data_IF_504979076696
#
_entry.id   IF_504979076696
#
_cell.length_a   1.000
_cell.length_b   1.000
_cell.length_c   1.000
_cell.angle_alpha   90.00
_cell.angle_beta   90.00
_cell.angle_gamma   90.00
#
_symmetry.space_group_name_H-M   'P 1'
#
loop_
_entity.id
_entity.type
_entity.pdbx_description
1 polymer ?
#
# COMPACT_ATOMS: atom_id res chain seq x y z
N UNK A 1 -23.50 -12.37 27.29
CA UNK A 1 -24.22 -12.69 26.12
C UNK A 1 -22.96 -12.41 25.25
N UNK A 2 -24.18 -12.67 23.81
CA UNK A 2 -23.70 -12.67 22.35
C UNK A 2 -23.11 -11.01 21.69
N UNK A 3 -22.40 -10.86 22.13
CA UNK A 3 -22.07 -9.08 21.19
C UNK A 3 -22.31 -8.96 20.29
N UNK A 4 -21.69 -9.57 19.39
CA UNK A 4 -21.60 -9.91 18.10
C UNK A 4 -20.80 -11.07 17.34
N UNK A 5 -21.24 -11.32 16.04
CA UNK A 5 -21.00 -12.65 14.84
C UNK A 5 -20.72 -12.01 13.80
N UNK A 6 -19.79 -13.14 13.15
CA UNK A 6 -19.45 -12.56 11.66
C UNK A 6 -18.79 -14.01 11.04
N UNK A 7 -19.23 -13.87 10.35
CA UNK A 7 -18.50 -15.24 9.45
C UNK A 7 -17.40 -14.81 8.04
N UNK A 8 -16.50 -16.06 7.99
CA UNK A 8 -14.96 -15.85 7.16
C UNK A 8 -15.98 -16.37 5.74
N UNK A 9 -16.32 -15.41 4.52
CA UNK A 9 -16.85 -16.24 3.03
C UNK A 9 -15.92 -17.26 2.68
N UNK A 10 -14.28 -17.39 2.90
CA UNK A 10 -13.36 -17.92 2.14
C UNK A 10 -13.38 -19.12 2.81
N UNK A 11 -13.29 -19.33 4.36
CA UNK A 11 -12.91 -20.56 4.77
C UNK A 11 -13.95 -21.13 5.59
N UNK A 12 -15.46 -20.20 5.42
CA UNK A 12 -16.83 -21.11 6.22
C UNK A 12 -16.52 -20.77 7.38
N UNK A 13 -15.52 -20.37 8.21
CA UNK A 13 -15.07 -19.94 9.59
C UNK A 13 -16.11 -18.77 10.65
N UNK A 14 -16.78 -19.23 11.37
CA UNK A 14 -17.26 -18.39 12.13
C UNK A 14 -16.77 -17.68 13.69
N UNK A 15 -16.94 -16.52 13.58
CA UNK A 15 -16.46 -15.58 15.12
C UNK A 15 -17.61 -14.83 15.66
N UNK A 16 -17.70 -15.02 16.94
CA UNK A 16 -18.30 -14.83 18.13
C UNK A 16 -17.61 -14.18 19.22
N UNK A 17 -17.87 -13.01 19.67
CA UNK A 17 -17.79 -11.69 20.40
C UNK A 17 -18.81 -12.06 21.56
N UNK A 18 -18.43 -12.68 22.46
CA UNK A 18 -18.94 -13.14 24.12
C UNK A 18 -18.71 -11.54 24.79
N UNK A 19 -19.88 -10.94 26.06
CA UNK A 19 -19.27 -10.46 26.99
C UNK A 19 -20.40 -10.46 28.31
N UNK A 20 -19.73 -10.43 29.41
CA UNK A 20 -20.31 -9.99 30.72
C UNK A 20 -19.97 -8.74 31.21
N UNK A 21 -21.65 -8.67 31.05
CA UNK A 21 -21.40 -7.25 32.19
C UNK A 21 -21.26 -6.98 33.12
N UNK A 22 -21.55 -7.99 34.30
CA UNK A 22 -21.24 -7.85 35.57
C UNK A 22 -19.31 -8.29 35.67
N UNK A 23 -18.86 -8.88 35.33
CA UNK A 23 -17.55 -8.45 35.21
C UNK A 23 -16.42 -8.14 34.55
N UNK A 24 -17.54 -6.89 33.19
CA UNK A 24 -16.84 -6.13 32.02
C UNK A 24 -15.49 -6.87 31.15
N UNK A 25 -15.99 -8.47 31.39
CA UNK A 25 -14.98 -8.92 30.40
C UNK A 25 -15.64 -9.49 28.92
N UNK A 26 -14.55 -9.05 28.38
CA UNK A 26 -14.98 -9.85 27.06
C UNK A 26 -14.69 -11.41 26.57
N UNK A 27 -14.52 -12.00 25.32
CA UNK A 27 -14.14 -12.84 25.10
C UNK A 27 -13.97 -13.07 23.54
N UNK A 28 -13.47 -13.32 22.35
CA UNK A 28 -13.22 -13.56 21.07
C UNK A 28 -13.24 -15.09 20.72
N UNK A 29 -14.19 -16.06 20.14
CA UNK A 29 -14.35 -17.31 19.87
C UNK A 29 -14.60 -17.52 18.19
N UNK A 30 -13.66 -17.79 17.60
CA UNK A 30 -13.57 -18.48 16.30
C UNK A 30 -13.57 -20.05 16.46
N UNK A 31 -14.62 -20.47 15.22
CA UNK A 31 -14.89 -21.77 15.17
C UNK A 31 -14.53 -22.17 13.76
N UNK A 32 -14.15 -23.24 13.41
CA UNK A 32 -14.17 -24.01 11.72
C UNK A 32 -15.89 -23.87 11.44
N UNK A 33 -15.36 -24.43 10.22
CA UNK A 33 -17.01 -24.24 9.32
C UNK A 33 -17.55 -25.77 9.60
N UNK A 34 -16.78 -26.44 10.09
CA UNK A 34 -17.11 -27.82 11.02
C UNK A 34 -17.12 -27.48 12.71
N UNK A 35 -17.91 -26.49 13.27
CA UNK A 35 -17.72 -25.91 14.66
C UNK A 35 -16.71 -26.29 15.69
N UNK A 36 -15.68 -26.83 15.27
CA UNK A 36 -14.56 -27.02 16.15
C UNK A 36 -14.04 -25.57 15.89
N UNK A 37 -13.69 -25.37 17.69
CA UNK A 37 -13.17 -23.96 17.81
C UNK A 37 -11.82 -23.87 17.49
N UNK A 38 -11.06 -22.91 16.76
CA UNK A 38 -9.97 -22.61 16.72
C UNK A 38 -9.32 -22.31 17.54
N UNK A 39 -9.67 -21.15 18.29
CA UNK A 39 -9.27 -20.37 18.80
C UNK A 39 -10.16 -19.73 20.20
N UNK A 40 -9.79 -19.09 21.06
CA UNK A 40 -10.05 -18.00 22.30
C UNK A 40 -9.63 -16.88 22.72
N UNK A 41 -9.79 -15.91 22.87
CA UNK A 41 -9.10 -14.42 23.23
C UNK A 41 -9.84 -13.82 24.33
N UNK A 42 -9.25 -13.86 25.36
CA UNK A 42 -10.09 -12.32 26.20
C UNK A 42 -9.98 -11.02 25.70
N UNK A 43 -10.87 -10.15 26.34
CA UNK A 43 -10.84 -9.25 25.62
C UNK A 43 -11.59 -8.08 26.76
N UNK A 44 -10.59 -6.65 26.58
CA UNK A 44 -10.89 -5.49 27.92
C UNK A 44 -12.38 -4.97 27.30
N UNK A 45 -13.00 -5.18 26.49
CA UNK A 45 -14.08 -4.02 25.92
C UNK A 45 -15.08 -5.66 25.36
N UNK A 46 -16.35 -4.85 25.24
CA UNK A 46 -17.57 -5.63 24.27
C UNK A 46 -17.32 -5.28 23.08
N UNK A 47 -16.60 -5.82 21.99
CA UNK A 47 -16.83 -5.90 20.67
C UNK A 47 -18.21 -6.61 20.06
N UNK A 48 -18.54 -5.43 19.31
CA UNK A 48 -20.32 -5.04 18.79
C UNK A 48 -20.22 -5.23 17.35
N UNK A 49 -19.25 -4.61 16.63
CA UNK A 49 -18.61 -4.70 15.36
C UNK A 49 -17.46 -5.18 14.67
N UNK A 50 -17.90 -6.60 14.30
CA UNK A 50 -16.67 -7.83 13.90
C UNK A 50 -16.92 -7.61 12.39
N UNK A 51 -15.08 -7.57 11.78
CA UNK A 51 -15.60 -7.96 10.09
C UNK A 51 -14.43 -8.42 9.95
N UNK A 52 -14.17 -9.53 8.92
CA UNK A 52 -13.35 -10.47 8.11
C UNK A 52 -12.38 -10.05 6.86
N UNK A 53 -11.45 -9.90 7.04
CA UNK A 53 -11.03 -9.58 5.37
C UNK A 53 -10.91 -10.83 4.67
N UNK A 54 -9.90 -10.56 3.31
CA UNK A 54 -9.61 -11.45 2.63
C UNK A 54 -8.84 -12.58 2.97
N UNK A 55 -7.76 -12.22 3.66
CA UNK A 55 -6.76 -12.92 4.86
C UNK A 55 -7.40 -13.93 6.05
N UNK A 56 -8.19 -13.40 6.49
CA UNK A 56 -8.80 -14.28 7.25
C UNK A 56 -8.75 -13.17 8.88
N UNK A 57 -8.15 -12.28 8.87
CA UNK A 57 -7.89 -11.58 9.81
C UNK A 57 -9.44 -10.56 10.15
N UNK A 58 -9.22 -10.68 11.57
CA UNK A 58 -10.73 -9.80 12.16
C UNK A 58 -10.34 -8.76 12.89
N UNK A 59 -11.30 -8.05 12.52
CA UNK A 59 -11.47 -6.15 12.70
C UNK A 59 -12.56 -6.46 13.46
N UNK A 60 -11.96 -6.08 14.80
CA UNK A 60 -12.95 -5.82 15.77
C UNK A 60 -12.98 -4.49 16.55
N UNK A 61 -14.58 -3.92 16.71
CA UNK A 61 -15.05 -2.39 16.96
C UNK A 61 -15.67 -2.45 18.15
N UNK A 62 -15.56 -2.13 19.20
CA UNK A 62 -16.44 -1.37 20.24
C UNK A 62 -16.96 -0.25 19.91
N UNK A 63 -17.82 -0.04 19.37
CA UNK A 63 -18.75 1.28 18.90
C UNK A 63 -18.83 2.47 20.50
N UNK A 64 -19.21 1.83 21.87
CA UNK A 64 -19.70 2.61 23.09
C UNK A 64 -18.33 3.21 24.05
N UNK A 65 -16.87 2.22 23.40
CA UNK A 65 -15.63 2.76 24.12
C UNK A 65 -15.16 3.08 22.72
N UNK A 66 -15.15 3.31 21.72
CA UNK A 66 -14.33 3.92 20.31
C UNK A 66 -13.36 2.67 20.64
N UNK A 67 -13.12 1.73 20.94
CA UNK A 67 -11.52 1.14 20.66
C UNK A 67 -12.21 0.26 19.58
N UNK A 68 -10.93 -0.05 18.85
CA UNK A 68 -10.68 -0.72 17.21
C UNK A 68 -9.23 -1.64 17.59
N UNK A 69 -10.05 -3.01 17.31
CA UNK A 69 -8.26 -3.86 17.62
C UNK A 69 -8.73 -4.78 16.70
N UNK A 70 -7.25 -5.24 16.08
CA UNK A 70 -7.47 -6.77 15.07
C UNK A 70 -6.36 -7.73 15.58
N UNK A 71 -7.51 -8.87 14.96
CA UNK A 71 -6.42 -10.46 14.89
C UNK A 71 -6.00 -10.62 13.44
N UNK A 72 -5.40 -11.30 13.86
CA UNK A 72 -4.73 -12.22 12.62
C UNK A 72 -5.71 -13.22 12.59
N UNK A 73 -5.62 -13.95 11.74
CA UNK A 73 -7.01 -15.25 11.12
C UNK A 73 -6.16 -16.71 11.74
N UNK A 74 -5.53 -16.40 12.77
CA UNK A 74 -4.44 -17.12 13.70
C UNK A 74 -4.73 -16.83 15.52
N UNK A 75 -5.51 -15.56 15.83
CA UNK A 75 -5.86 -14.81 16.98
C UNK A 75 -4.88 -14.38 17.32
N UNK A 76 -3.43 -13.72 16.26
CA UNK A 76 -2.63 -12.92 17.31
C UNK A 76 -3.07 -11.36 17.13
N UNK A 77 -2.66 -10.80 18.28
CA UNK A 77 -3.00 -9.12 17.80
C UNK A 77 -2.17 -8.77 17.18
N UNK A 78 -2.86 -7.84 15.91
CA UNK A 78 -2.09 -6.96 14.90
C UNK A 78 -2.34 -5.68 15.66
N UNK A 79 -3.62 -5.05 16.01
CA UNK A 79 -3.10 -3.83 16.53
C UNK A 79 -4.26 -3.62 17.43
N UNK A 80 -4.43 -2.72 18.37
CA UNK A 80 -5.27 -2.30 19.15
C UNK A 80 -5.18 -0.71 19.78
N UNK A 81 -6.26 -0.24 19.48
CA UNK A 81 -6.14 1.34 19.85
C UNK A 81 -7.38 1.90 19.89
N UNK A 82 -7.84 3.45 20.11
CA UNK A 82 -8.94 4.04 20.53
C UNK A 82 -8.76 4.81 18.67
N UNK A 83 -10.22 4.76 18.46
CA UNK A 83 -10.20 5.40 17.18
C UNK A 83 -9.86 7.09 16.97
N UNK A 84 -9.96 7.63 18.30
CA UNK A 84 -9.36 9.20 18.52
C UNK A 84 -8.63 8.74 19.56
N UNK A 85 -7.21 9.41 19.48
CA UNK A 85 -6.28 9.16 20.33
C UNK A 85 -6.61 9.77 21.74
N UNK A 86 -6.59 8.31 22.86
CA UNK A 86 -6.92 8.46 23.86
C UNK A 86 -8.18 9.23 24.18
N UNK A 87 -9.51 9.12 23.79
CA UNK A 87 -10.20 9.65 24.34
C UNK A 87 -11.44 8.11 23.42
N UNK A 88 -12.60 7.96 24.28
CA UNK A 88 -13.23 6.90 24.10
C UNK A 88 -14.03 7.85 23.32
N UNK A 89 -14.27 7.81 22.00
CA UNK A 89 -14.91 8.42 20.78
C UNK A 89 -16.13 7.01 20.09
N UNK A 90 -17.04 7.46 20.86
CA UNK A 90 -18.48 6.56 20.03
C UNK A 90 -18.23 6.57 18.44
N UNK A 91 -18.06 5.52 17.77
CA UNK A 91 -18.56 5.28 16.39
C UNK A 91 -19.59 4.16 15.93
N UNK A 92 -20.07 4.61 15.06
CA UNK A 92 -21.59 4.32 14.47
C UNK A 92 -21.10 2.50 13.58
N UNK A 93 -20.58 2.59 12.67
CA UNK A 93 -20.07 1.34 11.84
C UNK A 93 -18.57 1.41 11.59
N UNK A 94 -18.06 0.16 11.44
CA UNK A 94 -16.50 -0.25 11.23
C UNK A 94 -17.00 -0.86 9.96
N UNK A 95 -15.68 -0.92 8.87
CA UNK A 95 -16.02 -1.31 7.53
C UNK A 95 -14.23 -1.92 7.50
N UNK A 96 -14.29 -3.00 6.64
CA UNK A 96 -13.10 -3.57 6.27
C UNK A 96 -13.16 -3.92 5.21
N UNK A 97 -12.23 -3.28 3.91
CA UNK A 97 -12.13 -3.83 2.33
C UNK A 97 -11.77 -5.18 2.39
N UNK A 98 -12.27 -6.09 1.40
CA UNK A 98 -11.62 -7.61 1.13
C UNK A 98 -10.26 -6.92 1.13
N UNK A 99 -9.68 -6.50 0.44
CA UNK A 99 -8.28 -6.39 0.73
C UNK A 99 -7.57 -6.17 1.67
N UNK A 100 -8.07 -5.65 2.95
CA UNK A 100 -7.54 -5.46 4.26
C UNK A 100 -6.95 -4.29 4.42
N UNK A 101 -6.99 -3.09 3.28
CA UNK A 101 -6.00 -1.86 2.77
C UNK A 101 -6.30 -0.90 3.55
N UNK A 102 -7.29 -0.80 4.37
CA UNK A 102 -8.04 0.07 5.13
C UNK A 102 -9.32 -0.30 6.32
N UNK A 103 -9.40 0.66 7.32
CA UNK A 103 -11.04 0.21 8.30
C UNK A 103 -11.50 1.76 7.84
N UNK A 104 -12.59 1.75 7.58
CA UNK A 104 -13.63 2.98 7.57
C UNK A 104 -14.49 2.77 8.56
N UNK A 105 -14.61 4.17 9.10
CA UNK A 105 -15.56 4.32 10.43
C UNK A 105 -16.66 5.42 10.22
N UNK A 106 -17.36 5.48 10.84
CA UNK A 106 -18.79 6.14 10.77
C UNK A 106 -18.42 7.18 12.43
N UNK A 107 -18.40 8.10 12.60
CA UNK A 107 -19.15 8.36 13.53
C UNK A 107 -20.57 9.39 13.69
N UNK A 108 -21.33 8.62 12.66
CA UNK A 108 -23.17 9.31 12.47
C UNK A 108 -22.49 10.66 11.20
N UNK A 109 -21.73 11.41 11.78
CA UNK A 109 -21.67 12.64 10.70
C UNK A 109 -20.68 12.63 9.62
N UNK A 110 -19.48 11.76 9.56
CA UNK A 110 -18.30 11.53 8.63
C UNK A 110 -17.86 10.27 8.61
N UNK A 111 -17.12 9.97 7.44
CA UNK A 111 -16.61 8.86 6.91
C UNK A 111 -15.23 8.91 7.48
N UNK A 112 -14.10 8.42 8.39
CA UNK A 112 -13.03 8.48 8.84
C UNK A 112 -12.68 7.18 8.10
N UNK A 113 -11.20 7.48 7.44
CA UNK A 113 -10.79 5.94 6.62
C UNK A 113 -9.35 6.00 7.83
N UNK A 114 -9.15 4.77 8.37
CA UNK A 114 -7.52 4.43 9.50
C UNK A 114 -7.01 3.59 8.58
N UNK A 115 -5.86 3.72 8.14
CA UNK A 115 -5.02 3.34 7.62
C UNK A 115 -3.59 2.41 8.87
N UNK A 116 -3.45 1.35 9.38
CA UNK A 116 -2.90 1.00 9.88
C UNK A 116 -1.90 0.16 9.42
N UNK A 117 -0.28 0.34 9.93
CA UNK A 117 0.92 -0.28 9.13
C UNK A 117 1.50 0.54 7.72
N UNK A 118 1.80 -0.10 7.30
CA UNK A 118 3.02 0.63 5.80
C UNK A 118 1.66 0.07 4.61
N UNK A 119 2.35 1.33 3.64
CA UNK A 119 1.24 1.83 2.25
C UNK A 119 2.06 2.36 1.88
N UNK A 120 1.98 2.42 -0.02
CA UNK A 120 2.73 3.39 -0.90
C UNK A 120 1.31 3.77 -2.29
N UNK A 121 1.46 4.78 -2.72
CA UNK A 121 1.05 5.34 -3.96
C UNK A 121 1.32 4.69 -5.14
N UNK A 122 1.06 4.43 -6.28
CA UNK A 122 1.36 3.96 -7.66
C UNK A 122 2.16 5.98 -8.35
N UNK A 123 2.86 5.86 -8.72
CA UNK A 123 3.06 7.27 -9.00
C UNK A 123 3.94 7.16 -10.69
N UNK A 124 4.21 8.44 -11.12
CA UNK A 124 4.56 8.24 -12.33
C UNK A 124 5.59 9.34 -12.65
N UNK A 125 6.64 9.09 -13.59
CA UNK A 125 7.62 10.04 -13.92
C UNK A 125 7.44 9.85 -15.60
N UNK A 126 8.20 11.04 -15.95
CA UNK A 126 8.62 11.65 -17.15
C UNK A 126 10.04 10.82 -17.50
N UNK A 127 10.28 9.99 -18.52
CA UNK A 127 11.35 9.57 -19.15
C UNK A 127 12.15 10.31 -19.44
N UNK A 128 13.91 10.76 -18.71
CA UNK A 128 14.28 11.61 -19.03
C UNK A 128 14.90 11.72 -20.58
N UNK A 129 14.98 13.05 -20.86
CA UNK A 129 15.76 13.03 -22.71
C UNK A 129 17.59 12.95 -22.44
N UNK A 130 18.26 13.67 -21.57
CA UNK A 130 19.61 13.26 -21.03
C UNK A 130 19.54 12.97 -19.83
N UNK A 131 20.68 12.33 -20.03
CA UNK A 131 20.50 11.81 -17.86
C UNK A 131 19.80 11.31 -17.21
N UNK A 132 19.35 11.24 -16.10
CA UNK A 132 18.95 10.58 -15.36
C UNK A 132 17.90 11.24 -14.86
N UNK A 133 16.41 10.95 -14.49
CA UNK A 133 15.89 11.48 -13.54
C UNK A 133 15.54 10.26 -12.32
N UNK A 134 14.26 10.77 -11.10
CA UNK A 134 14.05 10.02 -10.07
C UNK A 134 12.94 10.23 -9.71
N UNK A 135 11.97 8.24 -9.79
CA UNK A 135 10.75 7.71 -9.41
C UNK A 135 11.29 7.96 -7.90
N UNK A 136 10.76 8.52 -7.05
CA UNK A 136 10.11 8.80 -5.49
C UNK A 136 8.74 8.52 -5.01
N UNK A 137 8.92 7.20 -4.54
CA UNK A 137 7.67 6.37 -3.86
C UNK A 137 8.34 6.08 -2.45
N UNK A 138 6.97 7.07 -1.93
CA UNK A 138 6.49 7.50 -0.70
C UNK A 138 6.17 6.31 0.56
N UNK A 139 7.19 5.40 0.86
CA UNK A 139 6.80 4.43 2.36
C UNK A 139 6.15 5.14 3.46
N UNK A 140 4.86 4.73 3.45
CA UNK A 140 4.47 5.81 4.69
C UNK A 140 3.57 4.63 5.59
N UNK A 141 4.27 4.66 6.91
CA UNK A 141 3.74 4.05 8.05
C UNK A 141 3.32 4.65 8.63
N UNK A 142 1.32 4.17 9.11
CA UNK A 142 0.03 4.64 9.99
C UNK A 142 0.40 4.53 11.05
N UNK A 143 1.08 4.78 12.70
CA UNK A 143 1.20 4.34 13.76
C UNK A 143 2.18 3.17 13.87
N UNK A 144 2.30 3.33 15.12
CA UNK A 144 2.90 2.08 15.55
C UNK A 144 2.56 0.97 16.59
N UNK A 145 2.81 0.16 16.49
CA UNK A 145 2.52 -1.23 17.47
C UNK A 145 2.90 -1.03 18.49
N UNK A 146 2.56 -1.56 19.72
CA UNK A 146 2.97 -1.03 21.63
C UNK A 146 3.44 -2.62 22.12
N UNK A 147 4.44 -2.45 22.82
CA UNK A 147 4.47 -3.33 23.88
C UNK A 147 3.26 -3.38 24.79
N UNK A 148 3.04 -4.58 25.60
CA UNK A 148 2.16 -4.73 26.79
C UNK A 148 2.35 -3.37 27.64
N UNK A 149 3.43 -3.36 27.73
CA UNK A 149 3.76 -1.67 28.34
C UNK A 149 3.70 -0.65 27.95
N UNK A 150 3.04 -0.35 26.70
CA UNK A 150 2.73 0.48 26.12
C UNK A 150 3.51 1.87 25.47
N UNK A 151 4.91 0.85 25.19
CA UNK A 151 6.24 1.45 24.38
C UNK A 151 6.30 1.18 23.08
N UNK A 152 6.39 2.10 21.76
CA UNK A 152 6.11 1.84 20.52
C UNK A 152 7.49 0.74 20.36
N UNK A 153 6.93 -0.04 19.13
CA UNK A 153 7.79 -0.92 18.49
C UNK A 153 8.48 -0.25 17.37
N UNK A 154 9.50 -0.37 16.83
CA UNK A 154 10.26 0.04 15.45
C UNK A 154 9.80 -0.85 14.52
N UNK A 155 9.64 -0.58 13.67
CA UNK A 155 8.89 -1.08 12.39
C UNK A 155 9.88 -1.21 11.05
N UNK A 156 10.28 -2.23 10.74
CA UNK A 156 11.42 -2.39 9.55
C UNK A 156 10.51 -3.44 8.41
N UNK A 157 10.81 -2.53 7.47
CA UNK A 157 10.00 -3.48 6.15
C UNK A 157 11.64 -3.25 5.02
N UNK A 158 11.71 -4.49 4.45
CA UNK A 158 12.46 -4.74 2.89
C UNK A 158 11.84 -4.31 2.06
N UNK A 159 12.71 -3.40 1.01
CA UNK A 159 12.08 -3.27 -0.44
C UNK A 159 12.45 -3.23 -1.87
N UNK A 160 12.40 -3.83 -2.80
CA UNK A 160 13.44 -4.17 -3.85
C UNK A 160 12.23 -3.84 -5.17
N UNK A 161 13.18 -3.33 -5.99
CA UNK A 161 12.54 -3.00 -7.73
C UNK A 161 12.27 -4.16 -8.17
N UNK A 162 11.11 -4.60 -8.99
CA UNK A 162 10.60 -5.41 -9.54
C UNK A 162 10.04 -5.22 -10.91
N UNK A 163 10.95 -5.95 -12.61
CA UNK A 163 10.57 -5.26 -13.19
C UNK A 163 9.18 -5.63 -13.80
N UNK A 164 8.44 -4.75 -14.88
CA UNK A 164 7.11 -5.14 -15.35
C UNK A 164 7.24 -5.53 -17.05
N UNK A 165 7.13 -3.93 -17.38
CA UNK A 165 7.71 -3.79 -18.82
C UNK A 165 8.44 -2.83 -19.24
N UNK A 166 9.30 -2.02 -17.95
CA UNK A 166 10.47 -1.70 -17.87
C UNK A 166 11.35 -2.49 -17.29
N UNK A 167 12.78 -2.34 -18.20
CA UNK A 167 13.86 -3.18 -18.19
C UNK A 167 14.63 -2.83 -17.31
N UNK A 168 15.37 -3.41 -16.37
CA UNK A 168 16.44 -2.77 -15.15
C UNK A 168 17.67 -2.42 -16.33
N UNK A 169 18.51 -1.84 -15.67
CA UNK A 169 19.84 -1.00 -16.26
C UNK A 169 19.08 -0.10 -17.62
N UNK A 170 18.33 -0.51 -18.22
CA UNK A 170 17.90 0.29 -20.10
C UNK A 170 17.14 1.45 -19.08
N UNK A 171 15.82 1.33 -18.54
CA UNK A 171 14.78 2.46 -17.99
C UNK A 171 15.29 2.80 -16.98
N UNK A 172 15.49 1.61 -16.28
CA UNK A 172 15.83 2.67 -14.39
C UNK A 172 16.73 1.56 -13.65
N UNK A 173 17.58 2.05 -12.71
CA UNK A 173 18.34 1.29 -12.65
C UNK A 173 17.75 0.75 -10.80
N UNK A 174 17.97 -0.70 -10.38
CA UNK A 174 17.42 -1.60 -9.55
C UNK A 174 17.40 -0.82 -8.49
N UNK A 175 16.51 -1.03 -7.42
CA UNK A 175 17.23 -0.51 -5.86
C UNK A 175 16.80 -1.92 -4.99
N UNK A 176 17.45 -2.10 -3.91
CA UNK A 176 17.04 -2.86 -2.64
C UNK A 176 17.68 -2.35 -1.54
N UNK A 177 16.81 -2.45 -0.20
CA UNK A 177 16.83 -1.92 1.34
C UNK A 177 16.07 -2.35 2.27
N UNK A 178 16.83 -2.06 3.25
CA UNK A 178 15.22 -1.71 4.41
C UNK A 178 15.16 -0.62 4.90
N UNK A 179 14.05 -0.04 4.92
CA UNK A 179 13.75 0.90 5.71
C UNK A 179 13.30 0.90 7.20
N UNK A 180 13.69 1.56 8.48
CA UNK A 180 13.88 1.01 9.91
C UNK A 180 13.00 2.69 10.04
N UNK A 181 11.62 2.04 10.51
CA UNK A 181 10.97 3.08 11.14
C UNK A 181 11.06 2.85 12.76
N UNK A 182 11.72 4.22 13.26
CA UNK A 182 12.43 3.97 14.51
C UNK A 182 11.04 5.18 15.35
N UNK A 183 10.71 4.75 16.51
CA UNK A 183 9.65 5.59 17.06
C UNK A 183 10.41 6.95 17.87
N UNK A 184 9.69 8.23 17.17
CA UNK A 184 10.35 9.06 18.38
C UNK A 184 10.46 9.41 19.40
N UNK A 185 11.08 9.84 20.30
CA UNK A 185 10.47 9.57 21.79
C UNK A 185 10.35 11.00 22.30
N UNK A 186 9.86 12.24 21.45
CA UNK A 186 8.93 12.82 22.27
C UNK A 186 7.29 12.65 21.20
N UNK A 187 7.37 11.55 20.31
CA UNK A 187 5.79 11.43 20.05
C UNK A 187 5.89 11.92 18.92
N UNK A 188 6.48 13.23 18.15
CA UNK A 188 5.97 13.67 16.99
C UNK A 188 5.56 12.82 16.00
N UNK A 189 6.35 11.51 15.79
CA UNK A 189 5.73 10.64 14.24
C UNK A 189 5.00 9.56 15.11
N UNK A 190 4.30 9.85 16.54
CA UNK A 190 3.41 8.79 16.29
C UNK A 190 2.58 8.12 15.30
N UNK A 191 1.58 9.48 14.64
CA UNK A 191 0.52 8.80 13.71
C UNK A 191 1.30 8.41 12.15
N UNK A 192 2.32 9.38 11.93
CA UNK A 192 2.72 9.03 10.76
C UNK A 192 4.16 8.91 9.91
N UNK A 193 4.98 8.09 9.91
CA UNK A 193 6.36 8.52 9.71
C UNK A 193 6.19 7.94 7.74
N UNK A 194 7.35 8.65 7.17
CA UNK A 194 7.85 8.75 5.81
C UNK A 194 8.98 8.68 5.50
N UNK A 195 9.29 7.71 4.36
CA UNK A 195 10.25 7.41 4.06
C UNK A 195 9.97 6.88 2.45
N UNK A 196 11.36 7.85 1.68
CA UNK A 196 11.47 7.88 0.07
C UNK A 196 12.31 6.71 -0.37
N UNK A 197 11.74 6.36 -0.94
CA UNK A 197 12.53 5.47 -1.98
C UNK A 197 13.04 6.15 -3.30
N UNK A 198 14.20 6.36 -3.80
CA UNK A 198 14.38 7.08 -4.97
C UNK A 198 14.80 6.35 -5.84
N UNK A 199 14.27 5.88 -7.33
CA UNK A 199 14.77 4.88 -8.32
C UNK A 199 15.20 5.74 -9.54
N UNK A 200 16.37 5.45 -9.55
CA UNK A 200 16.85 6.30 -10.49
C UNK A 200 16.24 5.80 -12.29
N UNK A 201 15.49 6.82 -12.87
CA UNK A 201 15.31 6.68 -14.60
C UNK A 201 16.10 7.67 -15.36
N UNK A 202 16.76 6.31 -16.34
CA UNK A 202 17.59 6.29 -17.28
C UNK A 202 17.01 6.74 -18.78
N UNK A 203 17.89 7.95 -19.03
CA UNK A 203 17.42 8.46 -20.56
C UNK A 203 17.99 6.90 -21.30
N UNK A 204 17.30 7.00 -22.40
CA UNK A 204 17.54 5.89 -23.52
C UNK A 204 16.80 6.87 -24.63
N UNK A 205 17.46 6.23 -25.83
CA UNK A 205 17.11 6.61 -27.10
C UNK A 205 16.02 5.94 -27.91
N UNK A 206 15.58 4.70 -27.24
CA UNK A 206 14.10 4.04 -27.71
C UNK A 206 13.22 4.69 -27.82
N UNK A 207 12.77 4.39 -28.94
CA UNK A 207 10.97 4.59 -28.92
C UNK A 207 10.42 3.06 -28.62
N UNK A 208 10.45 3.33 -27.33
CA UNK A 208 9.14 1.99 -26.77
C UNK A 208 8.36 1.98 -26.29
N UNK A 209 7.57 3.48 -25.87
CA UNK A 209 6.45 4.23 -25.42
C UNK A 209 6.46 3.85 -23.71
N UNK A 210 5.29 3.93 -23.45
CA UNK A 210 5.31 4.05 -21.70
C UNK A 210 5.69 2.84 -21.08
N UNK A 211 6.37 2.65 -19.58
CA UNK A 211 7.04 1.46 -19.34
C UNK A 211 6.50 1.11 -17.59
N UNK A 212 6.16 0.09 -17.34
CA UNK A 212 6.32 0.08 -16.09
C UNK A 212 7.06 -0.66 -14.78
N UNK A 213 7.21 -0.48 -13.83
CA UNK A 213 8.21 -1.75 -12.79
C UNK A 213 7.51 -0.96 -11.38
N UNK A 214 7.90 -2.15 -10.83
CA UNK A 214 6.88 -1.77 -9.10
C UNK A 214 8.00 -1.83 -8.38
N UNK A 215 7.82 -1.17 -7.37
CA UNK A 215 8.58 -1.60 -5.95
C UNK A 215 7.90 -2.54 -4.77
N UNK A 216 8.43 -3.13 -4.73
CA UNK A 216 7.83 -4.45 -3.69
C UNK A 216 8.35 -4.27 -2.27
N UNK A 217 7.18 -4.38 -1.10
CA UNK A 217 7.56 -4.40 0.44
C UNK A 217 7.32 -5.88 0.73
N UNK A 218 8.38 -6.51 1.55
CA UNK A 218 8.52 -7.33 1.85
C UNK A 218 8.88 -7.42 3.42
N UNK A 219 9.27 -9.02 4.53
CA UNK A 219 9.84 -9.08 5.56
C UNK A 219 9.52 -7.67 6.48
N UNK A 220 8.12 -7.92 7.04
CA UNK A 220 7.85 -6.65 7.57
C UNK A 220 8.00 -7.24 9.25
N UNK A 221 8.64 -5.96 10.10
CA UNK A 221 8.30 -6.21 11.52
C UNK A 221 7.27 -5.41 12.46
N UNK A 222 6.80 -6.18 13.26
CA UNK A 222 5.72 -5.51 14.18
C UNK A 222 5.07 -4.20 13.86
N UNK A 223 4.26 -4.82 12.42
CA UNK A 223 3.40 -3.92 11.76
C UNK A 223 2.65 -4.67 10.41
N UNK A 224 1.44 -4.09 9.80
CA UNK A 224 1.09 -4.62 8.60
C UNK A 224 1.55 -4.03 7.23
N UNK A 225 1.72 -4.85 6.29
CA UNK A 225 1.54 -4.53 4.92
C UNK A 225 -0.05 -3.91 4.32
N UNK A 226 -0.23 -3.12 4.12
CA UNK A 226 -1.64 -2.42 3.83
C UNK A 226 -1.85 -2.60 2.36
N UNK A 227 -0.68 -1.75 1.66
CA UNK A 227 -0.22 -2.27 0.23
C UNK A 227 1.49 -2.82 0.18
N UNK A 228 1.56 -3.74 -0.13
CA UNK A 228 2.83 -4.99 -0.40
C UNK A 228 3.78 -4.57 -2.03
N UNK A 229 2.54 -3.88 -3.00
CA UNK A 229 3.54 -3.50 -4.13
C UNK A 229 2.87 -2.06 -4.79
N UNK A 230 3.74 -1.44 -5.22
CA UNK A 230 2.91 -0.20 -6.07
C UNK A 230 3.53 0.19 -7.33
N UNK A 231 3.25 0.60 -8.29
CA UNK A 231 3.70 0.76 -9.67
C UNK A 231 4.34 2.30 -10.28
N UNK A 232 4.96 2.06 -10.56
CA UNK A 232 5.94 3.45 -11.42
C UNK A 232 5.52 3.33 -12.53
N UNK A 233 5.11 4.18 -13.18
CA UNK A 233 4.48 4.50 -15.08
C UNK A 233 5.50 5.60 -15.31
N UNK A 234 6.69 4.59 -16.38
CA UNK A 234 7.59 5.79 -17.12
C UNK A 234 6.81 6.29 -18.45
N UNK A 235 6.22 7.63 -18.25
CA UNK A 235 6.03 8.11 -19.79
C UNK A 235 6.99 8.55 -20.21
N UNK A 236 6.87 7.40 -21.69
CA UNK A 236 7.95 8.09 -22.99
C UNK A 236 7.51 9.89 -23.43
N UNK A 237 8.86 10.39 -23.73
CA UNK A 237 9.10 11.15 -24.24
C UNK A 237 7.94 11.28 -25.65
N UNK A 238 7.03 12.26 -26.01
CA UNK A 238 6.66 12.47 -27.12
C UNK A 238 7.96 12.92 -28.41
N UNK A 239 7.28 11.94 -29.91
CA UNK A 239 8.06 11.83 -30.52
C UNK A 239 7.50 12.78 -31.59
N UNK A 240 8.76 13.26 -32.41
CA UNK A 240 8.20 14.22 -33.85
C UNK A 240 8.61 13.37 -34.62
N UNK A 241 8.09 13.55 -35.93
CA UNK A 241 7.94 13.31 -36.77
C UNK A 241 8.37 13.85 -38.10
N UNK A 242 9.26 13.97 -38.64
CA UNK A 242 9.74 15.02 -39.73
C UNK A 242 9.65 14.45 -40.77
N UNK A 243 9.81 14.87 -42.01
CA UNK A 243 10.04 14.71 -43.37
C UNK A 243 11.44 15.75 -43.89
N UNK A 244 12.22 14.89 -44.17
CA UNK A 244 13.89 15.07 -44.71
C UNK A 244 13.77 15.04 -45.69
N UNK A 245 14.17 16.38 -46.58
CA UNK A 245 14.24 16.20 -48.02
C UNK A 245 15.66 15.82 -48.20
N UNK A 246 16.20 14.66 -48.87
CA UNK A 246 17.46 13.86 -48.79
C UNK A 246 17.87 14.35 -50.58
N UNK A 247 17.27 14.50 -51.25
CA UNK A 247 17.52 14.75 -52.51
C UNK A 247 16.37 15.79 -53.30
N UNK A 248 17.22 16.50 -54.16
CA UNK A 248 16.48 17.29 -54.69
C UNK A 248 16.14 16.78 -56.00
N UNK A 249 14.96 17.18 -57.01
CA UNK A 249 14.29 16.76 -58.17
C UNK A 249 15.20 17.59 -59.00
N UNK A 250 15.13 17.37 -60.05
CA UNK A 250 15.63 17.98 -61.53
C UNK A 250 13.87 17.42 -62.09
N UNK A 251 13.45 18.54 -62.63
CA UNK A 251 12.11 18.11 -63.60
C UNK A 251 12.66 17.20 -64.93
N UNK A 252 11.99 16.12 -64.99
CA UNK A 252 12.01 15.71 -65.98
C UNK A 252 13.54 14.46 -65.81
N UNK A 253 14.08 14.50 -64.78
CA UNK A 253 15.18 14.13 -64.69
C UNK A 253 15.68 13.20 -63.55
N UNK A 254 15.25 13.69 -62.60
CA UNK A 254 15.19 12.78 -60.94
C UNK A 254 13.93 13.23 -59.94
N UNK A 255 13.91 12.59 -59.13
CA UNK A 255 12.48 12.27 -58.24
C UNK A 255 12.90 12.56 -57.34
N UNK A 256 12.00 13.66 -56.23
CA UNK A 256 12.51 14.06 -55.13
C UNK A 256 12.20 12.89 -54.36
N UNK A 257 13.57 12.42 -53.42
CA UNK A 257 13.33 11.43 -52.55
C UNK A 257 13.45 12.29 -50.86
N UNK A 258 12.11 11.68 -49.96
CA UNK A 258 12.37 12.19 -49.08
C UNK A 258 12.19 10.62 -47.71
N UNK A 259 12.73 11.26 -46.54
CA UNK A 259 12.67 10.62 -45.69
C UNK A 259 12.23 10.94 -44.43
N UNK A 260 10.99 9.41 -43.54
CA UNK A 260 10.55 9.98 -42.69
C UNK A 260 11.30 9.48 -41.43
N UNK A 261 11.74 10.94 -40.63
CA UNK A 261 12.95 10.50 -39.18
C UNK A 261 11.93 10.22 -38.09
N UNK A 262 12.01 9.87 -37.49
CA UNK A 262 11.50 10.14 -36.01
C UNK A 262 12.91 10.91 -35.07
N UNK A 263 12.32 11.75 -34.03
CA UNK A 263 13.14 12.49 -33.58
C UNK A 263 12.76 12.92 -32.13
N UNK A 264 13.45 12.65 -30.62
CA UNK A 264 12.99 13.74 -29.75
C UNK A 264 12.71 14.55 -29.81
N UNK A 265 11.88 15.39 -28.62
CA UNK A 265 11.56 17.07 -28.42
C UNK A 265 13.06 17.85 -28.71
N UNK A 266 14.29 17.38 -28.70
CA UNK A 266 15.55 17.87 -28.80
C UNK A 266 16.00 17.76 -30.24
N UNK A 267 15.48 17.31 -30.89
CA UNK A 267 15.87 16.97 -32.54
C UNK A 267 16.73 15.30 -32.28
N UNK A 268 17.45 14.60 -31.17
CA UNK A 268 18.08 13.50 -31.04
C UNK A 268 17.10 12.43 -32.24
N UNK A 269 17.52 11.73 -33.00
CA UNK A 269 17.18 10.75 -33.38
C UNK A 269 16.62 9.51 -32.63
N UNK A 270 15.63 8.90 -33.08
CA UNK A 270 15.10 7.57 -32.26
C UNK A 270 15.48 6.73 -33.01
N UNK A 271 16.02 5.91 -31.89
CA UNK A 271 16.20 4.09 -33.14
C UNK A 271 15.05 3.29 -32.33
N UNK A 272 14.94 2.30 -33.19
CA UNK A 272 13.91 0.97 -32.87
C UNK A 272 14.31 0.44 -31.92
N UNK A 273 13.41 -0.10 -31.20
CA UNK A 273 13.65 -1.00 -30.30
C UNK A 273 13.84 -2.69 -30.82
#
# INVERSE_FOLDING_TARGET
MIAGITHDPVSGSCVASLYNPETSQGKIVKFSRQGHRMYEKNTAASYTSLRINGNGDLLMGSPTTGRLSMLSSLGELLFDRYVVENTPTPFAAASLPANGEAVFLSDGSRIIKLAHGIYMSDIQVSKPIMGSATATFTVTLSGYSFTPEGAPLPVTVDYKTRPVTASEGVNYDPVAGTLSFVPSTDGSDRYLNKFAVEVPINANDLLEGSRTFNLDLSNISNSYLIRSSSQALIKDQPAIVRLIGTKAGIEGEQDIVYELGIFKTNGVALTNA
#
